data_IF_997229085177
#
_entry.id   IF_997229085177
#
_cell.length_a   1.000
_cell.length_b   1.000
_cell.length_c   1.000
_cell.angle_alpha   90.00
_cell.angle_beta   90.00
_cell.angle_gamma   90.00
#
_symmetry.space_group_name_H-M   'P 1'
#
loop_
_entity.id
_entity.type
_entity.pdbx_description
1 polymer ?
#
# COMPACT_ATOMS: atom_id res chain seq x y z
N UNK A 1 17.08 5.53 -6.98
CA UNK A 1 15.73 4.96 -6.77
C UNK A 1 14.79 5.81 -7.01
N UNK A 2 13.62 5.21 -7.43
CA UNK A 2 12.36 6.23 -7.65
C UNK A 2 11.11 5.80 -6.42
N UNK A 3 11.19 6.65 -5.99
CA UNK A 3 9.70 6.60 -5.02
C UNK A 3 8.45 6.39 -5.81
N UNK A 4 7.44 5.95 -4.99
CA UNK A 4 6.13 6.03 -5.32
C UNK A 4 5.14 6.91 -4.84
N UNK A 5 4.46 7.41 -5.08
CA UNK A 5 3.49 8.34 -4.43
C UNK A 5 2.16 8.02 -5.08
N UNK A 6 1.75 7.64 -3.40
CA UNK A 6 0.68 6.80 -3.00
C UNK A 6 -0.38 8.17 -2.76
N UNK A 7 -0.58 9.32 -3.05
CA UNK A 7 -1.64 9.93 -2.61
C UNK A 7 -0.87 10.78 -1.52
N UNK A 8 -1.52 11.80 -0.98
CA UNK A 8 -1.93 12.79 -0.13
C UNK A 8 -0.27 13.39 0.81
N UNK A 9 0.96 13.28 -0.31
CA UNK A 9 2.14 13.30 0.33
C UNK A 9 2.89 12.52 0.47
N UNK A 10 2.26 11.29 0.26
CA UNK A 10 2.95 10.24 1.07
C UNK A 10 3.77 9.23 -0.35
N UNK A 11 5.03 9.00 0.18
CA UNK A 11 5.58 8.24 -0.87
C UNK A 11 6.41 6.53 -0.62
N UNK A 12 6.54 6.06 -1.32
CA UNK A 12 6.99 4.82 -0.33
C UNK A 12 7.97 4.37 -1.29
N UNK A 13 9.12 3.56 -1.06
CA UNK A 13 10.39 2.95 -1.84
C UNK A 13 9.95 2.05 -2.29
N UNK A 14 9.67 1.71 -3.50
CA UNK A 14 9.26 0.52 -4.28
C UNK A 14 9.98 -0.69 -4.20
N UNK A 15 11.85 -0.92 -3.84
CA UNK A 15 12.42 -1.94 -3.47
C UNK A 15 12.23 -2.57 -2.32
N UNK A 16 11.06 -1.85 -1.45
CA UNK A 16 10.61 -2.09 0.21
C UNK A 16 9.70 -3.11 -0.19
N UNK A 17 8.35 -2.80 -1.17
CA UNK A 17 7.24 -3.33 -1.34
C UNK A 17 7.40 -5.00 -1.55
N UNK A 18 7.00 -5.67 -0.74
CA UNK A 18 6.96 -7.29 -1.29
C UNK A 18 5.31 -7.49 -1.57
N UNK A 19 4.53 -6.66 -1.33
CA UNK A 19 2.76 -7.43 -1.79
C UNK A 19 2.14 -6.33 -2.25
N UNK A 20 1.03 -6.20 -3.00
CA UNK A 20 0.27 -5.10 -2.76
C UNK A 20 -1.30 -6.36 -2.96
N UNK A 21 -1.98 -5.85 -2.27
CA UNK A 21 -2.94 -6.70 -2.36
C UNK A 21 -4.77 -5.89 -2.17
N UNK A 22 -5.78 -6.59 -2.46
CA UNK A 22 -7.07 -5.77 -2.30
C UNK A 22 -7.63 -5.77 -1.06
N UNK A 23 -8.03 -4.27 -0.77
CA UNK A 23 -8.41 -4.97 1.06
C UNK A 23 -9.34 -5.74 1.09
N UNK A 24 -10.41 -5.93 0.40
CA UNK A 24 -11.86 -7.14 0.38
C UNK A 24 -11.58 -8.51 0.97
N UNK A 25 -10.41 -9.14 0.29
CA UNK A 25 -10.02 -10.74 0.57
C UNK A 25 -9.51 -11.05 1.85
N UNK A 26 -10.11 -12.36 2.00
CA UNK A 26 -10.15 -12.83 3.25
C UNK A 26 -8.01 -12.74 3.38
N UNK A 27 -7.57 -13.37 3.13
CA UNK A 27 -6.12 -13.17 3.52
C UNK A 27 -5.90 -12.01 3.78
N UNK A 28 -6.12 -10.86 2.92
CA UNK A 28 -5.75 -9.46 3.76
C UNK A 28 -6.59 -8.92 4.95
N UNK A 29 -8.05 -9.21 4.70
CA UNK A 29 -8.80 -9.19 6.12
C UNK A 29 -8.29 -9.53 7.41
N UNK A 30 -7.33 -10.73 7.60
CA UNK A 30 -6.80 -11.29 8.14
C UNK A 30 -5.23 -10.55 8.89
N UNK A 31 -4.67 -10.53 7.40
CA UNK A 31 -3.37 -9.61 7.75
C UNK A 31 -3.52 -7.79 8.04
N UNK A 32 -4.85 -7.94 7.94
CA UNK A 32 -5.37 -5.88 8.43
C UNK A 32 -5.55 -6.26 9.85
N UNK A 33 -6.33 -7.19 10.55
CA UNK A 33 -6.18 -7.44 12.06
C UNK A 33 -5.19 -7.80 12.65
N UNK A 34 -4.51 -8.73 12.35
CA UNK A 34 -3.02 -8.79 13.31
C UNK A 34 -2.04 -7.81 13.12
N UNK A 35 -2.09 -6.77 11.51
CA UNK A 35 -1.20 -5.51 11.74
C UNK A 35 -1.76 -4.45 12.97
N UNK A 36 -3.31 -4.94 12.65
CA UNK A 36 -3.50 -3.50 13.84
C UNK A 36 -3.43 -3.92 15.03
N UNK A 37 -3.20 -5.51 15.51
CA UNK A 37 -3.26 -5.75 16.82
C UNK A 37 -1.74 -5.70 17.62
N UNK A 38 -0.63 -5.86 16.21
CA UNK A 38 0.34 -5.73 16.51
C UNK A 38 1.10 -4.06 16.43
N UNK A 39 0.21 -3.20 15.92
CA UNK A 39 1.20 -1.83 15.60
C UNK A 39 1.66 -1.77 14.75
N UNK A 40 1.82 -1.98 13.56
CA UNK A 40 2.54 -1.73 12.25
C UNK A 40 1.35 -2.14 11.24
N UNK A 41 0.53 -1.33 11.75
CA UNK A 41 -0.49 -0.77 10.54
C UNK A 41 -0.32 0.35 10.30
N UNK A 42 -0.05 1.11 8.92
CA UNK A 42 -0.36 3.07 8.60
C UNK A 42 -1.13 2.85 8.19
N UNK A 43 -1.84 4.03 8.46
CA UNK A 43 -2.80 4.44 7.39
C UNK A 43 -2.63 5.67 6.23
N UNK A 44 -2.54 5.82 5.11
CA UNK A 44 -2.00 6.69 4.43
C UNK A 44 -2.87 7.32 3.74
N UNK A 45 -3.91 7.17 3.69
CA UNK A 45 -5.53 7.53 2.87
C UNK A 45 -6.27 8.65 3.36
N UNK A 46 -5.71 9.48 4.10
CA UNK A 46 -6.18 10.72 4.73
C UNK A 46 -7.57 10.80 4.72
N UNK A 47 -8.24 9.68 5.18
CA UNK A 47 -9.88 9.26 5.41
C UNK A 47 -10.25 9.12 4.58
N UNK A 48 -10.19 8.84 3.39
CA UNK A 48 -10.52 8.33 2.56
C UNK A 48 -10.26 6.97 1.99
N UNK A 49 -11.77 6.44 1.85
CA UNK A 49 -11.19 5.00 1.82
C UNK A 49 -10.54 3.96 1.23
N UNK A 50 -10.20 2.78 1.58
CA UNK A 50 -8.83 2.26 0.99
C UNK A 50 -9.42 1.13 -0.09
N UNK A 51 -8.52 1.57 -1.15
CA UNK A 51 -8.05 0.66 -2.18
C UNK A 51 -7.73 -0.04 -2.50
N UNK A 52 -6.53 0.00 -1.32
CA UNK A 52 -4.73 -0.85 -1.73
C UNK A 52 -4.78 -1.05 -0.53
N UNK A 53 -3.34 -2.17 -0.51
CA UNK A 53 -2.93 -2.58 0.65
C UNK A 53 -1.21 -2.61 0.73
N UNK A 54 -0.29 -2.29 0.86
CA UNK A 54 0.96 -2.81 0.27
C UNK A 54 1.69 -2.87 1.65
N UNK A 55 2.21 -4.11 1.23
CA UNK A 55 3.08 -4.69 2.40
C UNK A 55 4.41 -4.57 2.12
N UNK A 56 5.78 -4.22 3.21
CA UNK A 56 6.62 -3.93 2.85
C UNK A 56 7.22 -5.11 3.79
N UNK A 57 8.50 -5.17 3.34
CA UNK A 57 9.77 -6.16 4.09
C UNK A 57 10.73 -6.04 5.58
N UNK A 58 9.52 -4.71 5.76
CA UNK A 58 9.82 -4.59 7.20
C UNK A 58 8.73 -4.96 7.86
N UNK A 59 7.64 -5.23 7.21
CA UNK A 59 6.51 -6.14 8.30
C UNK A 59 5.19 -4.72 8.24
N UNK A 60 5.84 -3.97 7.54
CA UNK A 60 4.70 -2.41 7.58
C UNK A 60 3.64 -3.02 6.58
N UNK A 61 1.98 -3.22 7.35
CA UNK A 61 1.08 -2.86 6.21
C UNK A 61 0.58 -1.78 5.79
N UNK A 62 0.01 -1.13 5.05
CA UNK A 62 0.07 0.36 4.68
C UNK A 62 -0.98 -0.06 3.92
N UNK A 63 -2.21 0.84 4.56
CA UNK A 63 -3.61 1.51 3.73
C UNK A 63 -3.30 2.48 2.96
N UNK A 64 -3.87 2.61 1.06
CA UNK A 64 -3.51 3.46 0.62
C UNK A 64 -4.83 3.97 -0.48
N UNK A 65 -5.21 4.68 -0.63
CA UNK A 65 -6.61 5.24 -1.70
C UNK A 65 -5.94 5.03 -2.91
N UNK A 66 -5.61 4.27 -3.49
CA UNK A 66 -5.22 3.98 -4.70
C UNK A 66 -5.54 2.86 -4.93
N UNK A 67 -5.93 2.17 -6.26
CA UNK A 67 -5.92 1.11 -6.82
C UNK A 67 -4.58 0.33 -6.75
N UNK A 68 -4.44 -1.28 -6.22
CA UNK A 68 -3.13 -2.30 -6.37
C UNK A 68 -2.96 -2.22 -7.39
N UNK A 69 -3.70 -1.81 -9.07
CA UNK A 69 -2.77 -1.85 -10.35
C UNK A 69 -2.25 -0.66 -10.36
N UNK A 70 -2.70 0.73 -10.08
CA UNK A 70 -1.93 2.13 -9.50
C UNK A 70 -0.88 1.52 -9.04
N UNK A 71 -0.72 1.36 -8.26
CA UNK A 71 0.73 1.32 -7.14
C UNK A 71 1.35 0.23 -7.66
N UNK A 72 1.16 -0.83 -8.41
CA UNK A 72 1.88 -1.55 -8.95
C UNK A 72 2.85 -0.96 -10.54
N UNK A 73 1.83 -0.16 -11.29
CA UNK A 73 2.14 0.20 -12.66
C UNK A 73 3.33 1.63 -11.91
N UNK A 74 2.64 2.15 -10.79
CA UNK A 74 4.07 3.52 -10.60
C UNK A 74 5.03 2.65 -9.61
N UNK A 75 4.74 1.73 -9.25
CA UNK A 75 6.16 1.06 -8.98
C UNK A 75 7.42 0.43 -9.60
N UNK A 76 6.62 0.27 -10.75
CA UNK A 76 7.22 -0.39 -12.01
C UNK A 76 7.75 0.69 -13.11
N UNK A 77 7.67 2.26 -12.53
CA UNK A 77 8.20 2.97 -13.21
C UNK A 77 7.12 3.36 -14.72
N UNK A 78 5.49 2.71 -14.56
CA UNK A 78 5.00 2.52 -15.55
C UNK A 78 3.37 3.99 -14.54
N UNK A 79 3.87 4.68 -14.21
CA UNK A 79 2.95 5.32 -14.00
C UNK A 79 1.94 6.18 -15.05
N UNK A 80 0.59 6.45 -14.55
CA UNK A 80 -0.26 6.89 -15.99
C UNK A 80 0.06 7.56 -16.63
N UNK A 81 0.84 8.65 -15.80
CA UNK A 81 1.31 9.52 -16.89
C UNK A 81 2.26 9.23 -18.12
N UNK A 82 3.01 8.12 -18.31
CA UNK A 82 4.09 7.72 -18.83
C UNK A 82 3.25 7.33 -19.99
#
# INVERSE_FOLDING_TARGET
MKYVHVGFGNWLNPERIVAIAVPQSAPTIRMLRQAREKGNLVDMTAGRRTLGVVVTDANQVILVALQPETVAARAQGRDGGL
#
